data_IF_512270970630
#
_entry.id   IF_512270970630
#
_cell.length_a   1.000
_cell.length_b   1.000
_cell.length_c   1.000
_cell.angle_alpha   90.00
_cell.angle_beta   90.00
_cell.angle_gamma   90.00
#
_symmetry.space_group_name_H-M   'P 1'
#
loop_
_entity.id
_entity.type
_entity.pdbx_description
1 polymer ?
#
# COMPACT_ATOMS: atom_id res chain seq x y z
N UNK A 1 -0.36 12.75 5.74
CA UNK A 1 1.09 11.88 6.27
C UNK A 1 1.62 12.11 7.99
N UNK A 2 1.40 13.65 7.69
CA UNK A 2 2.75 14.47 9.10
C UNK A 2 2.10 14.22 10.27
N UNK A 3 0.56 13.19 10.12
CA UNK A 3 -0.10 13.10 11.39
C UNK A 3 0.09 11.70 12.21
N UNK A 4 0.41 11.12 11.07
CA UNK A 4 1.02 9.80 12.00
C UNK A 4 2.94 9.44 12.37
N UNK A 5 3.46 10.56 12.07
CA UNK A 5 4.63 10.83 12.89
C UNK A 5 4.58 10.38 14.27
N UNK A 6 3.68 11.34 14.91
CA UNK A 6 3.86 11.50 16.56
C UNK A 6 3.33 10.02 17.15
N UNK A 7 3.00 9.17 16.38
CA UNK A 7 2.64 7.79 16.77
C UNK A 7 3.55 6.60 16.61
N UNK A 8 4.49 7.52 15.97
CA UNK A 8 5.87 6.33 15.86
C UNK A 8 6.71 6.50 17.55
N UNK A 9 7.31 5.49 18.17
CA UNK A 9 7.68 4.86 18.92
C UNK A 9 9.20 5.58 18.86
N UNK A 10 10.03 5.52 19.85
CA UNK A 10 11.51 5.68 20.05
C UNK A 10 11.91 4.68 18.84
N UNK A 11 13.35 5.44 17.77
CA UNK A 11 13.31 4.74 17.01
C UNK A 11 12.71 4.22 15.63
N UNK A 12 11.24 4.24 15.57
CA UNK A 12 10.63 4.16 14.87
C UNK A 12 10.51 4.59 13.33
N UNK A 13 9.94 4.08 12.37
CA UNK A 13 10.46 4.60 10.62
C UNK A 13 9.02 4.70 10.19
N UNK A 14 8.57 5.53 9.49
CA UNK A 14 7.49 6.03 8.56
C UNK A 14 8.11 5.00 7.09
N UNK A 15 7.35 4.44 6.54
CA UNK A 15 7.39 3.54 5.39
C UNK A 15 6.73 4.58 4.25
N UNK A 16 6.93 5.13 3.26
CA UNK A 16 6.17 6.07 2.43
C UNK A 16 5.70 4.91 0.90
N UNK A 17 4.87 4.66 1.06
CA UNK A 17 4.35 3.41 0.00
C UNK A 17 3.57 3.87 -0.99
N UNK A 18 2.65 5.31 -0.41
CA UNK A 18 2.22 6.41 -1.39
C UNK A 18 2.65 7.03 -2.35
N UNK A 19 1.95 7.62 -3.23
CA UNK A 19 2.51 8.40 -4.12
C UNK A 19 1.30 9.85 -4.39
N UNK A 20 0.99 10.47 -3.29
CA UNK A 20 0.12 11.99 -3.21
C UNK A 20 1.13 12.90 -4.06
N UNK A 21 0.20 13.84 -4.69
CA UNK A 21 0.85 14.69 -6.07
C UNK A 21 1.73 16.41 -4.59
N UNK A 22 0.71 16.35 -3.29
CA UNK A 22 1.04 17.22 -2.35
C UNK A 22 2.03 16.67 -1.91
N UNK A 23 3.13 18.34 -1.60
CA UNK A 23 4.51 17.24 -0.84
C UNK A 23 4.48 16.98 0.94
N UNK A 24 5.24 16.41 1.04
CA UNK A 24 5.43 15.37 2.31
C UNK A 24 5.82 16.47 3.08
N UNK A 25 5.26 16.90 4.72
CA UNK A 25 5.96 18.20 4.86
C UNK A 25 6.24 17.07 6.27
N UNK A 26 7.56 17.15 6.94
CA UNK A 26 8.07 16.77 7.77
C UNK A 26 8.95 17.51 8.96
N UNK A 27 8.43 17.55 10.07
CA UNK A 27 8.95 18.07 11.08
C UNK A 27 10.08 17.60 11.80
N UNK A 28 11.53 18.80 12.01
CA UNK A 28 12.38 18.06 12.55
C UNK A 28 12.38 17.67 13.97
N UNK A 29 11.51 18.94 14.76
CA UNK A 29 11.60 18.45 16.03
C UNK A 29 11.38 16.67 16.24
N UNK A 30 10.32 16.49 15.64
CA UNK A 30 9.47 14.82 15.53
C UNK A 30 10.75 14.08 15.08
N UNK A 31 11.20 13.83 14.56
CA UNK A 31 12.67 13.09 14.30
C UNK A 31 13.55 13.19 14.77
N UNK A 32 14.11 14.27 15.27
CA UNK A 32 15.00 14.52 16.78
C UNK A 32 14.55 13.64 17.98
N UNK A 33 13.36 14.14 18.43
CA UNK A 33 13.14 13.50 19.88
C UNK A 33 12.94 12.45 19.99
N UNK A 34 12.23 11.92 18.74
CA UNK A 34 12.23 10.33 18.57
C UNK A 34 13.36 9.28 18.08
N UNK A 35 14.56 9.90 17.56
CA UNK A 35 15.24 9.35 16.68
C UNK A 35 14.91 8.62 15.61
N UNK A 36 13.57 9.16 14.82
CA UNK A 36 12.67 8.92 14.07
C UNK A 36 12.94 8.68 12.64
N UNK A 37 12.67 8.16 11.60
CA UNK A 37 13.59 7.77 10.57
C UNK A 37 12.04 8.25 9.16
N UNK A 38 12.10 8.80 7.51
CA UNK A 38 11.22 8.17 6.87
C UNK A 38 11.85 7.63 5.60
N UNK A 39 11.14 6.83 5.44
CA UNK A 39 11.82 6.11 4.05
C UNK A 39 10.79 6.04 3.12
N UNK A 40 10.74 6.26 1.98
CA UNK A 40 10.48 5.39 0.81
C UNK A 40 10.58 4.29 0.14
N UNK A 41 9.51 3.43 -0.37
CA UNK A 41 9.36 2.15 -0.51
C UNK A 41 8.35 2.08 -2.14
N UNK A 42 8.83 1.73 -3.49
CA UNK A 42 7.94 1.90 -4.42
C UNK A 42 7.39 0.38 -4.44
N UNK A 43 8.33 -0.81 -4.40
CA UNK A 43 7.98 -2.06 -4.57
C UNK A 43 9.90 -2.70 -4.22
N UNK A 44 9.71 -4.19 -4.04
CA UNK A 44 10.59 -4.64 -3.88
C UNK A 44 11.25 -5.32 -5.01
N UNK A 45 12.47 -6.36 -5.28
CA UNK A 45 13.12 -7.00 -6.28
C UNK A 45 11.95 -8.35 -6.04
N UNK A 46 12.46 -8.89 -7.47
CA UNK A 46 12.08 -10.51 -7.96
C UNK A 46 11.68 -10.94 -6.49
N UNK A 47 12.83 -11.06 -6.27
CA UNK A 47 13.05 -11.99 -4.71
C UNK A 47 12.35 -12.02 -3.51
N UNK A 48 12.31 -10.29 -3.29
CA UNK A 48 11.10 -10.34 -2.11
C UNK A 48 10.18 -10.67 -2.77
N UNK A 49 9.57 -10.65 -3.82
CA UNK A 49 8.14 -10.81 -4.44
C UNK A 49 8.06 -12.45 -4.18
N UNK A 50 8.47 -12.99 -4.45
CA UNK A 50 8.75 -14.65 -4.65
C UNK A 50 8.75 -14.94 -3.06
N UNK A 51 9.65 -14.61 -2.15
CA UNK A 51 9.59 -14.32 -0.70
C UNK A 51 7.86 -14.10 -0.26
N UNK A 52 7.41 -12.61 -0.73
CA UNK A 52 6.23 -12.59 0.07
C UNK A 52 4.98 -13.51 -0.66
N UNK A 53 4.91 -14.23 -1.71
CA UNK A 53 4.25 -15.00 -2.05
C UNK A 53 3.98 -16.95 -1.41
N UNK A 54 5.97 -16.98 -0.70
CA UNK A 54 5.76 -17.93 -0.11
C UNK A 54 5.24 -17.87 1.22
N UNK A 55 5.25 -16.80 1.85
CA UNK A 55 4.88 -15.99 3.04
C UNK A 55 3.09 -16.26 3.14
N UNK A 56 2.74 -15.74 1.78
CA UNK A 56 0.97 -15.74 1.96
C UNK A 56 0.81 -16.95 1.72
N UNK A 57 1.53 -17.73 1.26
CA UNK A 57 1.18 -19.43 0.88
C UNK A 57 0.79 -20.22 2.09
N UNK A 58 2.02 -19.74 2.58
CA UNK A 58 2.38 -20.47 4.22
C UNK A 58 1.10 -20.06 5.53
N UNK A 59 0.56 -18.50 5.44
CA UNK A 59 -0.06 -17.97 6.04
C UNK A 59 -1.36 -17.96 6.50
N UNK A 60 -1.50 -18.28 4.71
CA UNK A 60 -3.26 -17.85 4.39
C UNK A 60 -3.75 -16.72 4.26
N UNK A 61 -2.61 -15.77 4.25
CA UNK A 61 -3.06 -14.28 3.42
C UNK A 61 -3.47 -14.30 2.60
N UNK A 62 -4.68 -13.38 2.28
CA UNK A 62 -5.30 -13.72 0.78
C UNK A 62 -5.49 -11.98 0.59
N UNK A 63 -5.95 -11.63 -0.38
CA UNK A 63 -6.66 -10.22 -0.89
C UNK A 63 -8.17 -10.46 -0.83
N UNK A 64 -8.46 -9.46 -0.38
CA UNK A 64 -10.37 -9.30 -0.69
C UNK A 64 -10.64 -8.57 -2.09
N UNK A 65 -11.10 -9.36 -2.69
CA UNK A 65 -11.21 -9.07 -4.51
C UNK A 65 -12.62 -8.77 -4.62
N UNK A 66 -12.99 -7.70 -5.19
CA UNK A 66 -14.19 -7.69 -6.26
C UNK A 66 -13.78 -8.16 -7.67
N UNK A 67 -14.49 -9.18 -8.55
CA UNK A 67 -14.25 -9.72 -9.43
C UNK A 67 -14.94 -9.46 -10.39
N UNK A 68 -14.60 -8.55 -11.71
CA UNK A 68 -15.66 -8.54 -13.39
C UNK A 68 -14.75 -9.08 -13.88
N UNK A 69 -15.54 -9.23 -14.86
CA UNK A 69 -15.42 -10.11 -16.29
C UNK A 69 -14.58 -9.19 -16.77
N UNK A 70 -13.86 -8.95 -17.91
CA UNK A 70 -12.89 -8.46 -18.65
C UNK A 70 -14.23 -7.17 -19.65
N UNK A 71 -15.06 -7.92 -19.77
CA UNK A 71 -16.07 -7.08 -20.77
C UNK A 71 -16.50 -6.02 -19.79
N UNK A 72 -16.56 -5.94 -18.74
CA UNK A 72 -17.39 -5.18 -17.68
C UNK A 72 -15.62 -4.44 -17.04
N UNK A 73 -14.63 -4.41 -17.64
CA UNK A 73 -13.09 -3.40 -17.33
C UNK A 73 -13.92 -2.03 -17.38
N UNK A 74 -14.55 -1.28 -18.11
CA UNK A 74 -15.17 0.38 -17.92
C UNK A 74 -16.11 0.86 -16.31
N UNK A 75 -16.57 -0.59 -16.07
CA UNK A 75 -17.28 -0.08 -14.25
C UNK A 75 -16.76 -1.15 -13.26
N UNK A 76 -15.46 -1.58 -13.88
CA UNK A 76 -14.53 -2.59 -12.87
C UNK A 76 -13.79 -0.91 -12.73
N UNK A 77 -13.45 -0.39 -13.49
CA UNK A 77 -12.46 1.01 -13.01
C UNK A 77 -13.15 1.99 -12.39
N UNK A 78 -14.41 2.10 -12.97
CA UNK A 78 -15.31 3.49 -12.20
C UNK A 78 -15.30 3.08 -10.67
N UNK A 79 -15.29 1.45 -10.63
CA UNK A 79 -15.92 1.38 -9.50
C UNK A 79 -14.25 1.06 -7.99
N UNK A 80 -13.10 0.94 -8.82
CA UNK A 80 -11.98 1.44 -8.26
C UNK A 80 -11.75 3.27 -8.30
N UNK A 81 -11.93 3.80 -9.00
CA UNK A 81 -11.70 4.90 -8.74
C UNK A 81 -12.42 5.77 -7.78
N UNK A 82 -13.65 5.60 -8.08
CA UNK A 82 -14.59 6.19 -6.80
C UNK A 82 -14.19 5.69 -5.39
N UNK A 83 -13.16 4.80 -4.74
CA UNK A 83 -13.32 4.18 -3.70
C UNK A 83 -13.91 3.72 -3.16
N UNK A 84 -14.94 3.30 -3.75
CA UNK A 84 -16.15 2.11 -3.56
C UNK A 84 -15.71 0.74 -3.40
N UNK A 85 -14.76 -0.10 -3.77
CA UNK A 85 -14.28 -1.12 -3.69
C UNK A 85 -13.68 -1.48 -2.24
N UNK A 86 -13.85 -2.84 -2.01
CA UNK A 86 -13.25 -3.40 -0.81
C UNK A 86 -12.69 -4.91 -0.79
N UNK A 87 -10.81 -5.03 -1.45
CA UNK A 87 -10.62 -3.62 -1.30
C UNK A 87 -9.44 -3.24 -2.58
N UNK A 88 -9.91 -4.82 -3.51
CA UNK A 88 -9.31 -4.98 -4.87
C UNK A 88 -10.58 -4.96 -5.86
N UNK A 89 -10.49 -4.38 -7.38
CA UNK A 89 -11.28 -5.08 -8.16
C UNK A 89 -10.57 -5.54 -9.32
N UNK A 90 -10.72 -7.08 -9.23
CA UNK A 90 -9.90 -7.70 -10.37
C UNK A 90 -10.52 -7.72 -11.42
N UNK A 91 -9.81 -8.04 -12.53
CA UNK A 91 -10.38 -8.51 -13.76
C UNK A 91 -10.01 -10.01 -14.44
N UNK A 92 -10.86 -10.72 -14.23
CA UNK A 92 -10.80 -11.86 -14.60
C UNK A 92 -10.91 -12.23 -16.09
N UNK A 93 -9.46 -12.54 -17.17
CA UNK A 93 -9.47 -12.53 -18.66
C UNK A 93 -9.82 -14.13 -19.05
N UNK A 94 -11.22 -14.18 -19.36
CA UNK A 94 -11.12 -15.42 -20.20
C UNK A 94 -11.87 -16.49 -19.43
N UNK A 95 -12.75 -17.70 -19.93
CA UNK A 95 -13.27 -18.46 -19.25
C UNK A 95 -12.38 -19.48 -20.44
#
# INVERSE_FOLDING_TARGET
MTAVLGGLGPGGQLIVVGAPADPLQVPAGLLIGGRRSVAGWPSGRSIDSEDTMAFAARTGVRSMNEIFPLERAAEAYERMMSGGARFRVVLETGA
#
